data_IF_645162860941
#
_entry.id   IF_645162860941
#
_cell.length_a   1.000
_cell.length_b   1.000
_cell.length_c   1.000
_cell.angle_alpha   90.00
_cell.angle_beta   90.00
_cell.angle_gamma   90.00
#
_symmetry.space_group_name_H-M   'P 1'
#
loop_
_entity.id
_entity.type
_entity.pdbx_description
1 polymer ?
#
# COMPACT_ATOMS: atom_id res chain seq x y z
N UNK A 1 -15.23 1.77 -7.75
CA UNK A 1 -14.61 0.74 -8.13
C UNK A 1 -13.32 1.44 -7.33
N UNK A 2 -12.69 0.00 -6.71
CA UNK A 2 -11.12 0.19 -6.18
C UNK A 2 -10.45 0.79 -7.25
N UNK A 3 -9.81 2.13 -7.10
CA UNK A 3 -8.79 2.27 -7.95
C UNK A 3 -7.58 2.79 -6.29
N UNK A 4 -7.43 2.78 -5.76
CA UNK A 4 -6.84 2.98 -4.79
C UNK A 4 -6.69 1.93 -3.84
N UNK A 5 -5.51 1.68 -3.07
CA UNK A 5 -5.18 0.31 -2.36
C UNK A 5 -3.94 0.96 -1.59
N UNK A 6 -3.69 1.02 -0.35
CA UNK A 6 -2.96 1.37 0.86
C UNK A 6 -2.64 0.07 1.55
N UNK A 7 -1.09 -0.48 1.49
CA UNK A 7 -0.50 -1.33 2.42
C UNK A 7 0.34 -1.39 2.79
N UNK A 8 0.38 -1.77 4.23
CA UNK A 8 1.76 -1.44 5.26
C UNK A 8 3.16 -3.07 4.79
N UNK A 9 4.26 -2.46 4.39
CA UNK A 9 5.10 -3.31 4.23
C UNK A 9 5.19 -4.52 5.21
N UNK A 10 5.33 -5.86 4.58
CA UNK A 10 5.55 -7.16 5.46
C UNK A 10 6.27 -6.91 6.30
N UNK A 11 6.40 -8.27 7.16
CA UNK A 11 6.93 -8.40 8.90
C UNK A 11 8.45 -8.24 8.26
N UNK A 12 9.13 -7.40 8.89
CA UNK A 12 10.01 -7.11 8.61
C UNK A 12 11.35 -7.67 9.67
N UNK A 13 12.49 -7.93 9.87
CA UNK A 13 13.37 -8.14 10.77
C UNK A 13 13.43 -6.91 11.95
N UNK A 14 13.98 -7.59 13.30
CA UNK A 14 13.89 -6.49 14.41
C UNK A 14 15.02 -5.36 13.52
N UNK A 15 15.02 -4.21 14.92
CA UNK A 15 15.87 -3.16 14.73
C UNK A 15 17.49 -3.71 14.36
N UNK A 16 18.06 -3.20 13.34
CA UNK A 16 19.22 -3.24 13.13
C UNK A 16 20.28 -2.02 13.86
N UNK A 17 21.22 -1.80 12.87
CA UNK A 17 22.15 -0.34 13.11
C UNK A 17 21.58 0.36 12.09
N UNK A 18 20.69 0.42 10.67
CA UNK A 18 20.37 1.11 10.51
C UNK A 18 18.87 0.76 10.06
N UNK A 19 17.54 1.64 10.34
CA UNK A 19 16.32 1.51 10.78
C UNK A 19 15.79 1.35 8.90
N UNK A 20 16.28 1.97 8.34
CA UNK A 20 15.70 2.17 6.42
C UNK A 20 16.49 0.97 5.65
N UNK A 21 17.11 0.09 6.15
CA UNK A 21 17.73 -1.46 5.93
C UNK A 21 17.39 -2.64 6.53
N UNK A 22 16.29 -2.46 7.31
CA UNK A 22 15.85 -3.51 7.93
C UNK A 22 15.15 -4.41 6.15
N UNK A 23 15.31 -5.77 6.33
CA UNK A 23 14.80 -6.24 4.93
C UNK A 23 13.55 -7.35 5.55
N UNK A 24 12.79 -7.76 5.01
CA UNK A 24 11.32 -8.35 5.15
C UNK A 24 12.13 -10.20 5.76
N UNK A 25 11.58 -10.71 6.94
CA UNK A 25 11.79 -12.03 7.19
C UNK A 25 11.21 -12.85 5.47
N UNK A 26 11.43 -14.10 6.68
CA UNK A 26 11.17 -14.87 5.51
C UNK A 26 9.25 -15.39 5.32
N UNK A 27 8.71 -15.06 7.24
CA UNK A 27 7.41 -15.07 7.05
C UNK A 27 6.86 -13.90 6.61
N UNK A 28 7.62 -12.51 6.52
CA UNK A 28 7.54 -11.48 5.36
C UNK A 28 7.11 -11.81 3.94
N UNK A 29 8.00 -12.50 3.88
CA UNK A 29 8.02 -12.47 2.18
C UNK A 29 7.07 -13.45 1.61
N UNK A 30 6.24 -14.14 2.47
CA UNK A 30 5.30 -15.32 2.40
C UNK A 30 4.25 -14.50 2.37
N UNK A 31 3.94 -14.00 3.45
CA UNK A 31 2.83 -13.01 3.38
C UNK A 31 2.19 -11.94 2.27
N UNK A 32 3.28 -11.42 1.97
CA UNK A 32 3.33 -10.34 0.78
C UNK A 32 3.08 -11.05 -0.63
N UNK A 33 3.58 -12.07 -0.60
CA UNK A 33 3.30 -13.00 -1.92
C UNK A 33 1.85 -13.28 -1.84
N UNK A 34 1.56 -13.61 -0.63
CA UNK A 34 0.00 -14.51 -0.68
C UNK A 34 -1.08 -13.16 -0.72
N UNK A 35 -0.58 -11.83 -0.36
CA UNK A 35 -1.32 -10.79 -0.80
C UNK A 35 -1.59 -10.49 -2.47
N UNK A 36 0.12 -10.42 -2.53
CA UNK A 36 -0.19 -10.04 -4.27
C UNK A 36 -0.98 -10.87 -4.99
N UNK A 37 -1.00 -12.60 -4.94
CA UNK A 37 -1.59 -13.58 -5.55
C UNK A 37 -2.90 -12.61 -5.40
N UNK A 38 -3.35 -12.30 -4.66
CA UNK A 38 -4.94 -12.38 -3.71
C UNK A 38 -5.63 -10.73 -4.74
N UNK A 39 -4.63 -9.82 -5.03
CA UNK A 39 -5.08 -8.81 -5.80
C UNK A 39 -4.98 -8.81 -6.91
N UNK A 40 -4.07 -10.06 -7.32
CA UNK A 40 -4.01 -10.17 -9.02
C UNK A 40 -5.34 -11.40 -9.50
N UNK A 41 -6.00 -12.12 -8.54
CA UNK A 41 -7.02 -12.51 -8.65
C UNK A 41 -8.58 -11.75 -8.50
N UNK A 42 -8.42 -10.36 -7.97
CA UNK A 42 -9.77 -9.71 -7.05
C UNK A 42 -10.04 -8.20 -8.11
N UNK A 43 -8.55 -7.89 -8.38
CA UNK A 43 -8.48 -6.30 -8.96
C UNK A 43 -8.21 -6.44 -10.40
N UNK A 44 -8.29 -5.76 -11.36
CA UNK A 44 -7.88 -5.21 -12.43
C UNK A 44 -6.34 -4.71 -12.42
N UNK A 45 -5.27 -5.04 -12.57
CA UNK A 45 -3.90 -4.51 -12.66
C UNK A 45 -3.91 -3.32 -12.07
N UNK A 46 -2.95 -2.92 -11.71
CA UNK A 46 -2.31 -0.94 -11.00
C UNK A 46 -1.60 -0.64 -11.79
N UNK A 47 -1.64 0.90 -12.28
CA UNK A 47 -1.02 1.72 -13.70
C UNK A 47 0.43 1.69 -12.08
N UNK A 48 0.57 2.09 -11.58
CA UNK A 48 1.30 2.58 -10.33
C UNK A 48 1.35 2.00 -9.62
N UNK A 49 2.94 1.56 -9.03
CA UNK A 49 2.96 0.98 -7.35
C UNK A 49 4.36 1.58 -6.57
N UNK A 50 3.95 2.58 -6.02
CA UNK A 50 4.72 3.64 -5.03
C UNK A 50 4.97 3.19 -3.96
N UNK A 51 5.98 3.14 -3.32
CA UNK A 51 6.83 2.79 -2.23
C UNK A 51 7.97 4.01 -1.75
N UNK A 52 7.88 3.54 -0.15
CA UNK A 52 8.49 4.50 0.86
C UNK A 52 10.24 4.20 0.38
N UNK A 53 11.03 4.85 -0.01
CA UNK A 53 12.38 4.65 -0.08
C UNK A 53 12.87 3.48 0.91
N UNK A 54 12.31 2.97 2.12
CA UNK A 54 12.82 1.79 2.91
C UNK A 54 12.78 0.23 2.34
N UNK A 55 14.42 -0.14 2.46
CA UNK A 55 14.17 -1.64 1.91
C UNK A 55 12.62 -2.60 2.17
N UNK A 56 12.42 -2.59 3.46
CA UNK A 56 11.27 -3.31 3.78
C UNK A 56 10.16 -2.60 2.89
N UNK A 57 9.91 -1.50 2.54
CA UNK A 57 8.62 -1.46 1.71
C UNK A 57 9.23 -1.33 -0.13
N UNK A 58 10.22 -0.88 -0.29
CA UNK A 58 10.79 -2.02 -1.23
C UNK A 58 10.70 -2.70 -2.11
N UNK A 59 11.28 -3.82 -1.30
CA UNK A 59 11.22 -5.66 -1.22
C UNK A 59 9.31 -5.69 -1.05
N UNK A 60 8.49 -5.18 -0.17
CA UNK A 60 7.15 -5.33 -0.21
C UNK A 60 6.25 -5.08 -2.31
N UNK A 61 6.98 -3.80 -2.49
CA UNK A 61 6.24 -3.17 -3.51
C UNK A 61 6.95 -3.70 -4.89
N UNK A 62 8.24 -4.43 -4.80
CA UNK A 62 8.55 -5.60 -5.74
C UNK A 62 8.11 -7.33 -5.73
N UNK A 63 7.75 -7.45 -4.75
CA UNK A 63 6.82 -8.90 -4.99
C UNK A 63 5.45 -8.61 -5.21
N UNK A 64 4.81 -7.30 -4.75
CA UNK A 64 3.44 -7.03 -5.49
C UNK A 64 3.42 -6.47 -6.71
N UNK A 65 4.42 -6.00 -7.25
CA UNK A 65 4.43 -5.42 -8.89
C UNK A 65 4.98 -6.87 -9.77
N UNK A 66 5.43 -8.25 -9.13
CA UNK A 66 5.65 -9.27 -9.69
C UNK A 66 4.22 -9.77 -10.28
N UNK A 67 2.89 -9.80 -9.67
CA UNK A 67 1.88 -10.21 -9.75
C UNK A 67 1.19 -9.46 -10.28
N UNK A 68 1.56 -8.07 -10.89
CA UNK A 68 0.99 -7.10 -11.86
C UNK A 68 1.18 -7.03 -13.48
N UNK A 69 0.49 -6.32 -13.91
CA UNK A 69 0.86 -6.48 -15.48
C UNK A 69 2.10 -5.67 -16.38
N UNK A 70 2.49 -5.49 -17.40
CA UNK A 70 3.92 -5.42 -17.78
C UNK A 70 3.74 -4.04 -17.93
N UNK A 71 2.74 -3.17 -17.88
CA UNK A 71 2.58 -2.19 -17.58
C UNK A 71 2.62 -1.10 -16.32
N UNK A 72 2.58 -1.96 -15.63
CA UNK A 72 2.66 -1.47 -14.10
C UNK A 72 4.08 -1.32 -13.91
N UNK A 73 4.05 0.28 -12.94
CA UNK A 73 4.95 0.93 -12.90
C UNK A 73 6.17 0.67 -11.69
N UNK A 74 6.90 0.27 -11.09
CA UNK A 74 7.31 1.09 -9.69
C UNK A 74 7.68 2.28 -9.35
N UNK A 75 7.55 3.01 -8.66
CA UNK A 75 8.09 4.26 -8.56
C UNK A 75 8.66 4.91 -6.87
N UNK A 76 9.60 5.34 -6.43
CA UNK A 76 9.69 5.36 -5.07
C UNK A 76 9.67 6.81 -4.87
N UNK A 77 8.60 6.99 -3.54
CA UNK A 77 8.24 8.28 -3.62
C UNK A 77 8.92 8.46 -2.56
N UNK A 78 9.61 9.43 -1.69
CA UNK A 78 9.94 9.48 -0.39
C UNK A 78 8.92 10.10 0.71
N UNK A 79 8.06 10.46 0.37
CA UNK A 79 7.11 10.91 1.21
C UNK A 79 5.95 10.17 1.87
N UNK A 80 6.47 8.34 1.16
CA UNK A 80 5.85 7.42 1.84
C UNK A 80 6.79 7.20 2.85
N UNK A 81 7.73 7.58 3.71
CA UNK A 81 8.40 7.52 5.05
C UNK A 81 7.52 7.30 6.17
N UNK A 82 7.72 6.64 7.43
CA UNK A 82 7.02 5.97 8.38
C UNK A 82 6.28 7.37 9.16
N UNK A 83 7.41 8.15 8.92
CA UNK A 83 6.96 10.12 9.91
C UNK A 83 6.47 10.85 9.05
N UNK A 84 6.06 10.46 7.59
CA UNK A 84 5.40 11.14 6.51
C UNK A 84 4.30 11.89 6.85
N UNK A 85 3.70 12.69 5.87
CA UNK A 85 2.77 13.95 6.39
C UNK A 85 1.39 13.34 5.02
N UNK A 86 0.29 12.86 6.10
CA UNK A 86 -0.45 12.55 4.96
C UNK A 86 -1.32 13.53 4.44
N UNK A 87 -1.29 14.75 4.90
CA UNK A 87 -2.31 15.76 3.75
C UNK A 87 -0.98 16.06 2.78
N UNK A 88 -0.27 16.08 2.88
CA UNK A 88 0.99 16.63 1.65
C UNK A 88 1.07 15.59 0.51
N UNK A 89 0.93 14.79 1.03
CA UNK A 89 1.01 13.27 0.44
C UNK A 89 -0.22 12.99 -0.77
N UNK A 90 -1.22 13.30 -0.20
CA UNK A 90 -2.50 13.91 -0.48
C UNK A 90 -2.81 14.58 -1.80
N UNK A 91 -2.23 15.76 -1.32
CA UNK A 91 -1.98 17.07 -2.65
C UNK A 91 -1.12 16.28 -3.75
N UNK A 92 0.19 15.88 -3.40
CA UNK A 92 1.14 15.56 -4.30
C UNK A 92 0.07 14.35 -5.36
N UNK A 93 -0.36 13.15 -4.33
CA UNK A 93 -1.41 12.12 -5.10
C UNK A 93 -1.90 13.07 -5.84
N UNK A 94 -3.17 13.85 -5.64
CA UNK A 94 -4.06 14.70 -6.61
C UNK A 94 -3.43 14.84 -7.92
N UNK A 95 -1.77 16.08 -8.14
CA UNK A 95 -1.89 16.91 -8.87
C UNK A 95 -1.06 15.37 -9.67
N UNK A 96 -0.86 13.93 -8.87
CA UNK A 96 0.00 13.20 -9.99
C UNK A 96 -1.31 12.62 -11.01
N UNK A 97 -2.46 12.13 -9.96
CA UNK A 97 -4.30 12.17 -10.70
C UNK A 97 -4.19 12.46 -11.76
N UNK A 98 -4.09 14.18 -11.60
CA UNK A 98 -4.72 15.00 -12.99
C UNK A 98 -4.67 14.78 -14.10
N UNK A 99 -3.19 13.80 -14.16
CA UNK A 99 -2.04 13.65 -15.03
C UNK A 99 -2.95 12.76 -15.72
N UNK A 100 -3.60 11.60 -15.38
CA UNK A 100 -3.91 10.45 -15.36
C UNK A 100 -5.15 9.59 -14.68
N UNK A 101 -6.42 10.24 -14.52
CA UNK A 101 -7.29 10.83 -13.73
C UNK A 101 -8.06 9.21 -13.56
N UNK A 102 -7.80 8.20 -14.33
CA UNK A 102 -8.49 6.80 -14.68
C UNK A 102 -7.11 5.53 -14.13
N UNK A 103 -5.82 6.25 -13.64
CA UNK A 103 -4.58 5.65 -12.51
C UNK A 103 -5.19 5.09 -11.73
N UNK A 104 -4.79 3.82 -11.58
CA UNK A 104 -4.79 2.54 -10.24
C UNK A 104 -3.77 2.73 -9.73
N UNK A 105 -3.48 2.56 -8.35
CA UNK A 105 -2.48 3.26 -7.80
C UNK A 105 -2.57 2.40 -6.42
N UNK A 106 -1.45 1.65 -6.16
CA UNK A 106 -1.22 1.36 -4.84
C UNK A 106 0.41 1.36 -3.88
N UNK A 107 -0.33 1.87 -3.07
CA UNK A 107 0.46 2.33 -2.29
C UNK A 107 1.31 1.44 -0.83
N UNK A 108 2.75 1.38 -0.94
CA UNK A 108 3.47 0.71 0.11
C UNK A 108 4.40 1.45 0.83
N UNK A 109 3.69 1.48 2.47
CA UNK A 109 4.57 2.41 3.17
C UNK A 109 4.22 1.45 4.54
N UNK A 110 4.33 2.40 5.84
CA UNK A 110 4.65 2.07 7.19
C UNK A 110 3.39 2.51 7.96
N UNK A 111 2.97 1.88 9.30
CA UNK A 111 2.48 2.62 9.97
C UNK A 111 3.77 3.68 10.81
N UNK A 112 2.99 4.89 10.92
CA UNK A 112 1.74 5.20 11.69
C UNK A 112 0.99 5.69 9.69
N UNK A 113 1.74 6.23 9.39
CA UNK A 113 1.43 7.10 7.97
C UNK A 113 0.03 6.38 7.13
N UNK A 114 0.11 4.44 7.13
CA UNK A 114 -0.81 4.49 6.06
C UNK A 114 -2.37 4.43 7.25
N UNK A 115 -2.38 4.37 8.41
CA UNK A 115 -3.35 4.60 9.00
C UNK A 115 -4.31 6.18 8.74
N UNK A 116 -3.12 7.05 9.00
CA UNK A 116 -3.19 8.71 8.42
C UNK A 116 -3.70 8.80 6.93
N UNK A 117 -3.24 7.97 6.05
CA UNK A 117 -3.24 8.03 4.82
C UNK A 117 -4.87 7.60 4.22
N UNK A 118 -5.31 6.27 4.78
CA UNK A 118 -6.90 6.27 4.63
C UNK A 118 -7.64 7.28 5.14
N UNK A 119 -7.23 7.87 6.33
CA UNK A 119 -8.27 8.67 7.03
C UNK A 119 -8.37 9.88 5.63
N UNK A 120 -7.13 10.63 5.10
CA UNK A 120 -6.71 11.56 4.39
C UNK A 120 -7.80 10.99 3.49
N UNK A 121 -7.68 10.04 2.80
CA UNK A 121 -8.34 10.00 1.35
C UNK A 121 -9.88 9.16 1.43
N UNK A 122 -10.30 9.09 2.80
CA UNK A 122 -11.67 8.44 2.99
C UNK A 122 -12.64 9.30 4.33
N UNK A 123 -12.29 9.42 5.50
CA UNK A 123 -13.39 10.29 6.18
C UNK A 123 -12.46 10.58 7.97
N UNK A 124 -12.12 11.26 8.06
CA UNK A 124 -11.76 11.81 9.77
C UNK A 124 -11.98 10.96 10.08
N UNK A 125 -11.43 10.72 11.40
CA UNK A 125 -12.00 9.88 12.53
C UNK A 125 -11.13 7.89 11.79
N UNK A 126 -11.05 8.03 10.25
CA UNK A 126 -11.04 6.68 9.74
C UNK A 126 -9.70 6.07 9.51
N UNK A 127 -8.75 6.12 10.51
CA UNK A 127 -7.70 5.32 10.98
C UNK A 127 -7.47 4.67 11.22
N UNK A 128 -7.88 3.36 10.68
CA UNK A 128 -7.57 1.88 10.78
C UNK A 128 -6.31 1.79 11.41
N UNK A 129 -5.96 0.80 12.57
CA UNK A 129 -4.22 -0.41 12.41
C UNK A 129 -4.42 -1.13 11.42
N UNK A 130 -2.71 -1.07 10.99
CA UNK A 130 -2.47 -2.04 10.12
C UNK A 130 -1.89 -3.18 10.51
N UNK A 131 -2.06 -4.55 10.48
CA UNK A 131 -1.01 -5.53 10.66
C UNK A 131 0.21 -5.56 9.52
N UNK A 132 1.33 -6.23 9.32
CA UNK A 132 2.56 -5.97 8.99
C UNK A 132 1.26 -6.94 7.39
N UNK A 133 2.22 -6.49 5.93
CA UNK A 133 1.91 -7.08 5.11
C UNK A 133 -0.51 -6.88 4.77
N UNK A 134 -1.00 -6.16 5.44
CA UNK A 134 -1.97 -5.42 5.40
C UNK A 134 -2.46 -4.55 4.88
N UNK A 135 -4.15 -5.01 3.91
CA UNK A 135 -4.38 -4.00 2.81
C UNK A 135 -5.47 -3.05 3.12
N UNK A 136 -5.56 -1.91 2.26
CA UNK A 136 -7.09 -1.35 2.54
C UNK A 136 -7.28 -1.00 1.43
N UNK A 137 -8.49 -1.45 0.36
CA UNK A 137 -9.35 -1.13 -0.68
C UNK A 137 -10.41 0.23 -0.93
N UNK A 138 -9.82 0.77 -1.66
CA UNK A 138 -10.51 2.24 -1.53
C UNK A 138 -11.09 3.06 -2.84
N UNK A 139 -12.42 3.62 -3.29
CA UNK A 139 -12.58 3.77 -4.51
C UNK A 139 -12.81 5.51 -4.08
N UNK A 140 -11.30 6.31 -4.63
CA UNK A 140 -10.98 7.29 -4.29
C UNK A 140 -11.32 8.61 -5.79
N UNK A 141 -12.49 9.58 -5.77
CA UNK A 141 -11.96 10.80 -6.35
C UNK A 141 -11.68 11.92 -5.59
N UNK A 142 -10.53 12.62 -6.40
CA UNK A 142 -10.24 14.24 -5.54
C UNK A 142 -11.68 14.76 -5.28
N UNK A 143 -12.16 14.58 -6.92
CA UNK A 143 -13.62 15.98 -5.71
C UNK A 143 -14.47 15.57 -5.24
N UNK A 144 -15.01 14.22 -4.90
CA UNK A 144 -15.45 13.27 -4.12
C UNK A 144 -15.37 13.21 -2.83
N UNK A 145 -14.16 12.67 -2.62
CA UNK A 145 -13.13 12.28 -1.58
C UNK A 145 -13.36 10.77 -1.60
N UNK A 146 -13.44 9.87 -0.62
CA UNK A 146 -13.19 8.53 -0.96
C UNK A 146 -13.75 7.49 -0.14
N UNK A 147 -14.24 6.18 -0.29
CA UNK A 147 -14.69 5.11 0.43
C UNK A 147 -13.95 3.87 0.55
N UNK A 148 -13.17 3.44 1.67
CA UNK A 148 -12.94 2.10 1.62
C UNK A 148 -13.69 0.97 2.09
N UNK A 149 -13.52 0.15 1.10
CA UNK A 149 -14.54 -0.77 0.73
C UNK A 149 -13.85 -1.88 1.18
N UNK A 150 -12.82 -2.58 1.49
CA UNK A 150 -12.52 -3.54 2.12
C UNK A 150 -11.27 -3.68 2.89
N UNK A 151 -10.64 -4.25 3.69
CA UNK A 151 -9.46 -4.17 4.07
C UNK A 151 -9.27 -5.90 4.46
N UNK A 152 -7.81 -5.88 4.01
CA UNK A 152 -7.32 -7.74 4.24
C UNK A 152 -6.07 -7.61 4.52
N UNK A 153 -5.82 -9.00 5.67
CA UNK A 153 -4.75 -8.98 6.14
C UNK A 153 -4.31 -10.43 6.14
N UNK A 154 -2.51 -11.30 5.86
CA UNK A 154 -2.65 -12.22 5.67
C UNK A 154 -3.34 -13.16 6.80
N UNK A 155 -3.69 -12.59 7.96
CA UNK A 155 -4.16 -14.32 8.96
C UNK A 155 -5.66 -13.86 8.51
N UNK A 156 -6.53 -12.76 7.86
CA UNK A 156 -7.91 -12.87 7.39
C UNK A 156 -7.97 -13.98 6.45
N UNK A 157 -6.84 -13.69 5.82
CA UNK A 157 -6.77 -14.61 4.00
C UNK A 157 -6.36 -16.07 4.55
N UNK A 158 -5.78 -16.25 5.53
CA UNK A 158 -5.32 -17.46 5.60
C UNK A 158 -7.06 -18.26 6.25
N UNK A 159 -7.31 -17.51 6.70
CA UNK A 159 -8.86 -18.22 7.06
C UNK A 159 -10.07 -18.19 6.11
N UNK A 160 -9.66 -17.54 4.71
CA UNK A 160 -10.90 -17.22 3.49
C UNK A 160 -9.89 -18.94 2.92
N UNK A 161 -8.66 -19.73 3.02
CA UNK A 161 -8.07 -20.38 2.84
C UNK A 161 -8.91 -21.86 2.75
N UNK A 162 -9.67 -21.99 3.17
CA UNK A 162 -10.94 -23.33 3.18
C UNK A 162 -11.12 -23.56 2.38
#
# INVERSE_FOLDING_TARGET
MVNLVIMRHGEAEPMSAKDSQRQLTVRGLHDVNQMALWLQQHYAAFDWVWASPYLRTRQTAELMLAKQAPFSQLEIVPELVPDGDAALFKSYFDARLSEKPDARVLLVSHMPLVSFLVEAFTLPGQAPVFNTAQLACIDYRPAQGGRLLERLSPQELALLSF
#
